data_IF_740555749453
#
_entry.id   IF_740555749453
#
_cell.length_a   1.000
_cell.length_b   1.000
_cell.length_c   1.000
_cell.angle_alpha   90.00
_cell.angle_beta   90.00
_cell.angle_gamma   90.00
#
_symmetry.space_group_name_H-M   'P 1'
#
loop_
_entity.id
_entity.type
_entity.pdbx_description
1 polymer ?
#
# COMPACT_ATOMS: atom_id res chain seq x y z
N UNK A 1 61.84 8.50 19.34
CA UNK A 1 61.70 9.84 17.89
C UNK A 1 60.94 10.03 17.52
N UNK A 2 59.80 11.31 17.34
CA UNK A 2 59.58 11.78 16.78
C UNK A 2 59.71 12.24 15.21
N UNK A 3 59.09 11.59 13.93
CA UNK A 3 59.39 11.61 12.99
C UNK A 3 58.90 13.09 12.12
N UNK A 4 59.38 13.98 12.52
CA UNK A 4 59.04 15.38 11.84
C UNK A 4 58.39 15.28 10.45
N UNK A 5 57.54 15.30 9.74
CA UNK A 5 56.92 14.95 8.58
C UNK A 5 56.80 16.48 7.95
N UNK A 6 57.86 17.13 6.52
CA UNK A 6 57.09 18.26 5.96
C UNK A 6 57.08 18.05 4.92
N UNK A 7 55.94 19.14 4.73
CA UNK A 7 55.11 19.47 3.51
C UNK A 7 55.64 20.37 2.67
N UNK A 8 55.62 20.31 1.58
CA UNK A 8 55.90 21.08 0.38
C UNK A 8 55.14 22.05 0.36
N UNK A 9 55.43 24.00 0.10
CA UNK A 9 54.65 24.60 0.20
C UNK A 9 53.26 24.67 -1.20
N UNK A 10 53.98 23.81 -2.10
CA UNK A 10 52.89 23.27 -3.62
C UNK A 10 51.72 22.52 -2.63
N UNK A 11 52.22 21.68 -2.16
CA UNK A 11 51.32 20.17 -1.44
C UNK A 11 50.19 21.30 -0.76
N UNK A 12 50.76 22.33 0.47
CA UNK A 12 50.35 22.76 1.63
C UNK A 12 48.76 23.85 0.48
N UNK A 13 49.01 24.38 -0.52
CA UNK A 13 48.76 25.25 -1.59
C UNK A 13 47.33 24.72 -1.71
N UNK A 14 47.85 22.77 -2.44
CA UNK A 14 46.88 22.64 -3.52
C UNK A 14 45.26 21.65 -2.16
N UNK A 15 46.25 21.40 -1.14
CA UNK A 15 45.48 20.89 -0.13
C UNK A 15 44.00 21.87 -0.10
N UNK A 16 44.74 23.70 0.23
CA UNK A 16 43.82 24.60 0.61
C UNK A 16 42.92 24.64 -0.37
N UNK A 17 42.82 24.76 -1.68
CA UNK A 17 42.30 25.28 -2.60
C UNK A 17 41.36 23.75 -2.94
N UNK A 18 41.37 22.59 -2.85
CA UNK A 18 40.88 21.85 -2.42
C UNK A 18 39.57 22.05 -1.76
N UNK A 19 40.00 22.83 -0.01
CA UNK A 19 39.07 23.33 0.67
C UNK A 19 37.81 24.42 0.15
N UNK A 20 38.83 25.55 -0.58
CA UNK A 20 38.43 26.39 -1.02
C UNK A 20 37.20 26.36 -1.88
N UNK A 21 37.55 25.60 -3.01
CA UNK A 21 36.59 24.61 -3.96
C UNK A 21 35.44 23.92 -3.56
N UNK A 22 35.08 23.28 -2.10
CA UNK A 22 34.24 23.11 -1.59
C UNK A 22 34.42 21.61 -2.06
N UNK A 23 35.52 21.03 -2.35
CA UNK A 23 35.35 19.45 -2.47
C UNK A 23 35.90 18.61 -1.69
N UNK A 24 36.16 19.18 -0.31
CA UNK A 24 36.58 18.32 1.18
C UNK A 24 36.48 19.47 2.38
N UNK A 25 35.71 19.10 3.41
CA UNK A 25 35.85 19.18 4.50
C UNK A 25 37.28 19.21 4.94
N UNK A 26 37.59 19.84 6.09
CA UNK A 26 39.04 19.59 6.78
C UNK A 26 39.55 18.47 7.14
N UNK A 27 38.87 17.59 7.84
CA UNK A 27 38.82 16.32 7.92
C UNK A 27 38.79 15.25 6.59
N UNK A 28 37.78 15.52 6.08
CA UNK A 28 37.99 14.77 4.51
C UNK A 28 39.15 14.78 3.79
N UNK A 29 39.45 16.18 3.87
CA UNK A 29 41.10 16.81 2.98
C UNK A 29 42.13 15.46 3.80
N UNK A 30 42.26 16.00 4.93
CA UNK A 30 42.97 14.98 5.79
C UNK A 30 43.23 13.71 5.51
N UNK A 31 41.86 13.23 5.75
CA UNK A 31 42.02 11.63 5.16
C UNK A 31 42.48 11.29 3.56
N UNK A 32 41.94 12.45 2.84
CA UNK A 32 42.30 11.65 1.16
C UNK A 32 43.44 11.82 0.88
N UNK A 33 43.96 13.13 2.05
CA UNK A 33 45.75 13.61 1.48
C UNK A 33 46.58 12.85 2.50
N UNK A 34 45.90 11.97 3.20
CA UNK A 34 46.87 10.91 4.07
C UNK A 34 47.76 12.03 5.29
N UNK A 35 46.63 12.95 5.33
CA UNK A 35 47.80 13.84 6.93
C UNK A 35 47.56 13.29 7.80
N UNK A 36 48.78 13.70 8.92
CA UNK A 36 48.69 12.76 10.32
C UNK A 36 47.52 13.08 11.43
N UNK A 37 47.14 14.52 11.14
CA UNK A 37 46.20 15.38 11.96
C UNK A 37 45.72 16.33 11.33
N UNK A 38 44.28 16.55 12.06
CA UNK A 38 43.23 17.72 11.87
C UNK A 38 43.81 18.91 12.09
N UNK A 39 44.43 19.11 13.00
CA UNK A 39 45.09 20.37 13.56
C UNK A 39 46.13 20.76 12.54
N UNK A 40 47.21 20.24 11.41
CA UNK A 40 48.09 20.42 10.95
C UNK A 40 47.40 21.20 9.71
N UNK A 41 46.51 20.46 9.35
CA UNK A 41 45.41 21.27 8.13
C UNK A 41 45.05 22.86 8.64
N UNK A 42 44.24 22.83 9.59
CA UNK A 42 43.84 23.99 10.37
C UNK A 42 45.03 24.72 10.71
N UNK A 43 46.69 24.38 10.86
CA UNK A 43 46.90 25.60 11.43
C UNK A 43 47.66 25.86 9.85
N UNK A 44 47.86 25.35 8.62
CA UNK A 44 47.93 25.84 7.39
C UNK A 44 46.72 26.99 7.00
N UNK A 45 45.29 26.66 7.46
CA UNK A 45 44.25 27.54 6.92
C UNK A 45 44.46 29.03 7.86
N UNK A 46 44.90 28.62 8.71
CA UNK A 46 45.73 30.37 10.03
C UNK A 46 46.62 31.01 9.25
N UNK A 47 48.05 30.00 8.66
CA UNK A 47 48.93 31.06 8.17
C UNK A 47 48.66 31.36 6.91
N UNK A 48 47.64 30.62 6.38
CA UNK A 48 47.24 31.08 4.79
C UNK A 48 46.10 32.95 4.87
N UNK A 49 45.69 32.64 6.21
CA UNK A 49 44.40 33.56 6.42
C UNK A 49 43.60 33.36 6.23
N UNK A 50 43.19 31.97 5.88
CA UNK A 50 41.88 31.50 5.40
C UNK A 50 40.99 30.81 6.58
N UNK A 51 40.72 32.25 7.33
CA UNK A 51 40.22 32.04 8.94
C UNK A 51 38.99 31.57 9.07
N UNK A 52 37.70 32.25 7.55
CA UNK A 52 36.36 31.98 7.47
C UNK A 52 36.38 30.37 6.73
N UNK A 53 37.16 30.05 6.43
CA UNK A 53 37.01 28.61 6.07
C UNK A 53 37.00 27.42 7.55
N UNK A 54 37.68 27.99 8.67
CA UNK A 54 37.77 27.33 9.85
C UNK A 54 36.35 27.01 10.69
N UNK A 55 35.23 27.73 10.70
CA UNK A 55 33.98 28.11 11.11
C UNK A 55 32.89 27.72 9.94
N UNK A 56 32.82 27.60 9.22
CA UNK A 56 32.01 27.02 7.78
C UNK A 56 31.69 25.88 7.98
N UNK A 57 30.56 25.03 9.11
CA UNK A 57 30.26 23.72 8.71
C UNK A 57 29.87 23.75 7.17
N UNK A 58 30.26 23.55 6.60
CA UNK A 58 29.94 22.38 4.77
C UNK A 58 29.34 21.28 5.20
N UNK A 59 27.88 21.97 5.27
CA UNK A 59 26.80 20.59 5.16
C UNK A 59 27.40 20.11 3.75
N UNK A 60 27.86 18.91 3.49
CA UNK A 60 28.37 18.21 2.46
C UNK A 60 27.38 17.02 2.64
N UNK A 61 25.76 17.92 2.17
CA UNK A 61 25.35 17.01 1.10
C UNK A 61 25.66 16.28 -0.09
N UNK A 62 26.22 15.18 0.38
CA UNK A 62 26.80 14.38 -1.06
C UNK A 62 25.62 14.52 -2.20
N UNK A 63 26.26 14.79 -3.20
CA UNK A 63 25.40 14.85 -4.27
C UNK A 63 24.45 14.11 -4.72
N UNK A 64 24.36 12.53 -4.39
CA UNK A 64 23.58 11.88 -4.11
C UNK A 64 22.02 12.14 -3.95
N UNK A 65 22.42 12.98 -2.04
CA UNK A 65 21.24 13.05 -1.46
C UNK A 65 19.82 14.54 -2.15
N UNK A 66 21.03 15.14 -2.79
CA UNK A 66 20.31 16.44 -3.33
C UNK A 66 19.48 16.49 -4.47
N UNK A 67 20.57 14.85 -5.50
CA UNK A 67 20.04 14.38 -6.70
C UNK A 67 18.48 13.50 -6.36
N UNK A 68 18.56 12.50 -5.27
CA UNK A 68 17.27 12.17 -4.60
C UNK A 68 16.49 13.17 -4.61
N UNK A 69 16.47 13.91 -4.03
CA UNK A 69 15.52 15.14 -3.55
C UNK A 69 15.03 15.74 -4.82
N UNK A 70 15.49 15.99 -5.71
CA UNK A 70 15.13 16.33 -6.97
C UNK A 70 14.46 15.66 -7.91
N UNK A 71 14.84 14.36 -7.82
CA UNK A 71 14.51 12.67 -8.50
C UNK A 71 13.10 12.94 -8.09
N UNK A 72 12.51 12.70 -6.45
CA UNK A 72 11.28 12.87 -5.69
C UNK A 72 10.56 13.78 -5.69
N UNK A 73 10.89 14.90 -5.95
CA UNK A 73 10.60 16.21 -6.83
C UNK A 73 9.96 16.62 -7.61
N UNK A 74 10.27 15.54 -8.65
CA UNK A 74 10.00 15.84 -10.21
C UNK A 74 8.94 14.45 -10.49
N UNK A 75 9.26 13.46 -9.38
CA UNK A 75 8.13 12.09 -9.40
C UNK A 75 6.96 12.58 -8.83
N UNK A 76 6.79 13.81 -8.07
CA UNK A 76 5.35 13.85 -6.99
C UNK A 76 5.16 15.26 -8.43
N UNK A 77 5.70 16.01 -8.59
CA UNK A 77 4.74 16.97 -10.08
C UNK A 77 4.28 15.72 -11.13
N UNK A 78 4.97 14.86 -11.50
CA UNK A 78 4.58 13.98 -12.51
C UNK A 78 2.98 13.44 -12.15
N UNK A 79 3.53 12.96 -10.81
CA UNK A 79 1.88 12.39 -10.00
C UNK A 79 0.98 13.32 -9.93
N UNK A 80 0.96 14.17 -9.46
CA UNK A 80 0.38 15.58 -9.14
C UNK A 80 -0.31 15.68 -10.74
N UNK A 81 0.48 16.07 -11.48
CA UNK A 81 -0.08 15.97 -12.88
C UNK A 81 -1.30 14.97 -13.62
N UNK A 82 -0.71 13.69 -13.43
CA UNK A 82 -1.49 12.71 -13.68
C UNK A 82 -2.32 12.22 -12.91
N UNK A 83 -2.53 12.75 -11.57
CA UNK A 83 -3.43 12.63 -10.82
C UNK A 83 -4.65 14.12 -11.59
N UNK A 84 -4.45 15.25 -11.42
CA UNK A 84 -5.17 16.02 -12.54
C UNK A 84 -6.16 16.24 -13.53
N UNK A 85 -5.75 15.12 -14.20
CA UNK A 85 -5.96 14.84 -15.79
C UNK A 85 -7.03 13.62 -15.46
N UNK A 86 -6.64 12.25 -14.80
CA UNK A 86 -7.46 12.07 -13.95
C UNK A 86 -8.90 12.45 -13.27
N UNK A 87 -8.24 13.16 -12.36
CA UNK A 87 -9.75 14.28 -11.53
C UNK A 87 -10.29 15.03 -12.50
N UNK A 88 -10.07 15.72 -13.87
CA UNK A 88 -10.80 16.02 -14.77
C UNK A 88 -11.79 15.15 -15.45
N UNK A 89 -11.15 14.15 -15.70
CA UNK A 89 -11.91 12.56 -16.47
C UNK A 89 -12.65 12.57 -15.61
N UNK A 90 -12.76 12.21 -14.23
CA UNK A 90 -13.56 11.73 -13.77
C UNK A 90 -14.47 13.10 -13.60
N UNK A 91 -14.44 13.79 -13.45
CA UNK A 91 -15.53 15.19 -13.16
C UNK A 91 -16.09 14.79 -14.75
N UNK A 92 -15.81 15.12 -16.00
CA UNK A 92 -16.32 14.84 -17.31
C UNK A 92 -17.33 13.42 -16.78
N UNK A 93 -17.26 12.35 -16.70
CA UNK A 93 -17.83 11.23 -16.87
C UNK A 93 -19.07 11.33 -15.84
N UNK A 94 -18.67 12.11 -14.60
CA UNK A 94 -19.85 12.64 -13.63
C UNK A 94 -21.08 13.14 -14.26
N UNK A 95 -20.26 14.16 -14.82
CA UNK A 95 -21.21 15.29 -15.79
C UNK A 95 -21.93 14.56 -16.46
N UNK A 96 -21.00 13.40 -17.38
CA UNK A 96 -22.12 12.88 -18.58
C UNK A 96 -22.84 11.39 -17.83
N UNK A 97 -22.66 11.54 -17.32
CA UNK A 97 -23.66 10.43 -16.36
C UNK A 97 -24.75 11.26 -15.79
N UNK A 98 -24.73 12.63 -15.58
CA UNK A 98 -25.75 13.60 -14.55
C UNK A 98 -26.39 13.95 -16.55
N UNK A 99 -26.03 14.44 -17.27
CA UNK A 99 -26.73 14.93 -18.31
C UNK A 99 -27.51 13.49 -19.15
N UNK A 100 -26.85 12.39 -19.23
CA UNK A 100 -27.43 10.99 -19.66
C UNK A 100 -28.47 10.35 -19.16
N UNK A 101 -28.65 11.10 -17.57
CA UNK A 101 -29.64 10.54 -16.64
C UNK A 101 -31.09 11.77 -17.18
N UNK A 102 -30.91 13.49 -17.15
CA UNK A 102 -31.93 13.99 -17.46
C UNK A 102 -32.51 13.45 -19.19
N UNK A 103 -31.41 12.83 -19.95
CA UNK A 103 -32.01 13.44 -21.41
C UNK A 103 -32.40 12.12 -21.48
N UNK A 104 -31.88 11.32 -21.32
CA UNK A 104 -32.47 9.54 -21.25
C UNK A 104 -33.66 9.21 -20.69
N UNK A 105 -34.04 9.78 -19.74
CA UNK A 105 -34.91 9.51 -18.76
C UNK A 105 -34.51 8.14 -18.03
N UNK A 106 -33.22 7.90 -17.71
CA UNK A 106 -32.77 7.06 -17.15
C UNK A 106 -32.68 6.78 -15.39
N UNK A 107 -34.17 6.23 -14.87
CA UNK A 107 -34.48 5.89 -13.35
C UNK A 107 -33.39 5.30 -13.27
N UNK A 108 -32.73 5.29 -12.09
CA UNK A 108 -31.45 4.59 -11.53
C UNK A 108 -32.22 3.31 -10.53
N UNK A 109 -31.99 2.50 -12.14
CA UNK A 109 -32.55 1.01 -11.51
C UNK A 109 -31.61 0.85 -9.90
N UNK A 110 -32.19 0.27 -8.99
CA UNK A 110 -31.69 -0.36 -7.40
C UNK A 110 -30.50 -1.03 -8.22
N UNK A 111 -30.79 -1.53 -9.43
CA UNK A 111 -29.83 -3.03 -9.99
C UNK A 111 -28.64 -2.46 -10.45
N UNK A 112 -28.46 -1.29 -10.91
CA UNK A 112 -27.30 -0.84 -11.79
C UNK A 112 -25.68 -1.26 -11.19
N UNK A 113 -25.93 -0.51 -9.91
CA UNK A 113 -24.94 -1.08 -8.96
C UNK A 113 -23.74 -2.58 -9.30
N UNK A 114 -24.32 -2.96 -8.84
CA UNK A 114 -23.90 -4.50 -8.70
C UNK A 114 -23.28 -4.98 -10.45
N UNK A 115 -23.90 -4.57 -11.29
CA UNK A 115 -23.56 -4.45 -12.57
C UNK A 115 -21.90 -3.50 -12.88
N UNK A 116 -22.18 -2.40 -12.26
CA UNK A 116 -21.27 -1.46 -12.50
C UNK A 116 -19.75 -2.36 -11.95
N UNK A 117 -20.29 -2.46 -10.68
CA UNK A 117 -18.61 -3.78 -9.79
C UNK A 117 -18.68 -4.58 -10.89
N UNK A 118 -19.06 -5.38 -11.44
CA UNK A 118 -18.81 -6.65 -12.06
C UNK A 118 -17.96 -6.02 -13.38
N UNK A 119 -18.34 -5.31 -14.13
CA UNK A 119 -17.53 -4.79 -14.98
C UNK A 119 -16.56 -4.18 -14.81
N UNK A 120 -16.45 -2.61 -14.00
CA UNK A 120 -15.37 -2.28 -13.23
C UNK A 120 -13.97 -3.45 -13.09
N UNK A 121 -14.80 -4.84 -12.27
CA UNK A 121 -14.03 -5.92 -12.39
C UNK A 121 -13.09 -6.37 -13.52
N UNK A 122 -13.65 -6.72 -14.57
CA UNK A 122 -13.34 -7.01 -15.42
C UNK A 122 -12.46 -6.11 -16.36
N UNK A 123 -12.68 -5.48 -16.12
CA UNK A 123 -11.82 -4.47 -17.04
C UNK A 123 -10.25 -4.29 -16.35
N UNK A 124 -10.12 -3.84 -14.74
CA UNK A 124 -9.38 -3.88 -14.24
C UNK A 124 -8.60 -5.33 -14.21
N UNK A 125 -9.24 -6.28 -14.11
CA UNK A 125 -8.12 -7.53 -14.39
C UNK A 125 -7.71 -7.75 -15.55
N UNK A 126 -7.94 -7.23 -16.80
CA UNK A 126 -7.07 -6.81 -17.93
C UNK A 126 -5.87 -6.25 -17.78
N UNK A 127 -6.10 -5.34 -16.82
CA UNK A 127 -4.98 -4.43 -16.54
C UNK A 127 -3.69 -4.89 -15.43
N UNK A 128 -4.17 -6.29 -14.63
CA UNK A 128 -4.00 -7.02 -13.70
C UNK A 128 -4.19 -6.09 -11.91
N UNK A 129 -5.66 -5.48 -11.92
CA UNK A 129 -5.65 -4.61 -10.77
C UNK A 129 -6.95 -5.47 -10.39
N UNK A 130 -6.33 -5.85 -9.21
CA UNK A 130 -7.80 -6.73 -8.23
C UNK A 130 -8.43 -5.44 -7.76
N UNK A 131 -9.75 -5.77 -7.84
CA UNK A 131 -10.48 -4.17 -6.78
C UNK A 131 -10.95 -5.12 -5.46
N UNK A 132 -11.06 -4.40 -4.44
CA UNK A 132 -11.42 -4.11 -3.47
C UNK A 132 -13.07 -3.63 -3.35
N UNK A 133 -13.53 -5.18 -3.30
CA UNK A 133 -15.19 -5.23 -3.23
C UNK A 133 -15.80 -4.22 -2.48
N UNK A 134 -15.38 -4.10 -1.19
CA UNK A 134 -15.74 -3.04 0.07
C UNK A 134 -15.55 -1.94 -0.22
N UNK A 135 -14.51 -1.27 -0.43
CA UNK A 135 -14.41 -0.47 -1.27
C UNK A 135 -15.09 -0.06 -2.66
N UNK A 136 -15.67 -0.87 -2.77
CA UNK A 136 -16.13 -0.17 -4.69
C UNK A 136 -17.90 0.21 -4.34
N UNK A 137 -18.35 -1.09 -3.55
CA UNK A 137 -19.57 -1.13 -2.13
C UNK A 137 -19.71 0.02 -1.87
N UNK A 138 -18.77 0.83 -1.05
CA UNK A 138 -18.62 2.16 -0.16
C UNK A 138 -18.68 3.39 -1.18
N UNK A 139 -18.37 3.13 -2.86
CA UNK A 139 -18.94 4.21 -3.32
C UNK A 139 -20.45 4.11 -3.99
N UNK A 140 -20.93 3.25 -3.91
CA UNK A 140 -22.61 3.16 -4.21
C UNK A 140 -23.15 3.50 -3.00
N UNK A 141 -22.75 3.83 -2.21
CA UNK A 141 -23.36 3.60 -0.34
C UNK A 141 -24.54 2.12 -0.14
N UNK A 142 -23.63 0.90 -0.23
CA UNK A 142 -23.82 -0.16 -0.50
C UNK A 142 -22.90 -1.24 0.67
N UNK A 143 -23.53 -2.07 1.13
CA UNK A 143 -22.87 -3.08 1.71
C UNK A 143 -22.02 -4.02 1.07
N UNK A 144 -20.99 -4.72 1.54
CA UNK A 144 -20.34 -5.97 0.62
C UNK A 144 -21.60 -7.10 0.66
N UNK A 145 -22.46 -6.92 1.97
CA UNK A 145 -23.08 -7.87 1.67
C UNK A 145 -24.53 -8.12 0.87
N UNK A 146 -25.02 -6.54 0.84
CA UNK A 146 -25.85 -6.65 -0.42
C UNK A 146 -25.21 -6.77 -2.07
N UNK A 147 -24.24 -6.69 -1.81
CA UNK A 147 -23.06 -7.42 -3.59
C UNK A 147 -23.20 -8.51 -3.45
N UNK A 148 -22.73 -9.72 -2.15
CA UNK A 148 -22.93 -10.78 -2.69
C UNK A 148 -24.74 -11.60 -2.55
N UNK A 149 -25.20 -10.73 -2.10
CA UNK A 149 -27.05 -11.26 -2.07
C UNK A 149 -27.73 -10.90 -3.47
N UNK A 150 -26.90 -10.65 -4.14
CA UNK A 150 -27.50 -10.60 -5.46
C UNK A 150 -27.07 -11.32 -6.66
N UNK A 151 -26.06 -12.25 -6.57
CA UNK A 151 -25.33 -13.33 -6.95
C UNK A 151 -25.59 -14.20 -6.13
N UNK A 152 -26.52 -14.51 -5.16
CA UNK A 152 -27.01 -15.44 -4.77
C UNK A 152 -28.41 -15.42 -5.66
N UNK A 153 -28.42 -17.25 -6.70
CA UNK A 153 -29.42 -16.97 -7.45
C UNK A 153 -30.86 -17.09 -6.57
N UNK A 154 -31.62 -16.67 -7.28
CA UNK A 154 -33.09 -16.76 -6.75
C UNK A 154 -34.00 -17.85 -6.34
N UNK A 155 -33.12 -19.43 -7.19
CA UNK A 155 -33.53 -20.46 -6.88
C UNK A 155 -32.76 -20.98 -5.43
N UNK A 156 -31.76 -20.33 -4.98
CA UNK A 156 -30.80 -20.59 -3.85
C UNK A 156 -31.62 -20.29 -2.56
N UNK A 157 -32.93 -19.34 -2.84
CA UNK A 157 -33.81 -18.92 -1.74
C UNK A 157 -35.06 -20.38 -1.96
N UNK A 158 -34.94 -20.94 -2.68
CA UNK A 158 -35.94 -21.99 -3.01
C UNK A 158 -36.11 -22.86 -3.06
N UNK A 159 -34.48 -23.98 -3.69
CA UNK A 159 -34.34 -25.14 -3.71
C UNK A 159 -32.98 -25.57 -3.62
N UNK A 160 -33.65 -27.08 -2.55
CA UNK A 160 -32.04 -27.72 -2.19
C UNK A 160 -31.94 -26.97 -0.81
N UNK A 161 -32.57 -27.30 0.32
CA UNK A 161 -31.99 -26.33 1.68
C UNK A 161 -30.83 -26.57 2.46
N UNK A 162 -30.20 -25.89 2.54
CA UNK A 162 -28.84 -25.37 3.36
C UNK A 162 -29.07 -26.78 4.39
N UNK A 163 -30.17 -26.67 5.23
CA UNK A 163 -30.77 -27.04 6.03
C UNK A 163 -31.41 -29.34 5.66
N UNK A 164 -31.40 -29.30 4.20
CA UNK A 164 -31.65 -30.62 3.61
C UNK A 164 -30.24 -31.40 3.58
N UNK A 165 -28.95 -30.47 3.60
CA UNK A 165 -27.77 -31.42 3.46
C UNK A 165 -27.14 -31.50 4.97
N UNK A 166 -27.57 -30.33 5.66
CA UNK A 166 -27.28 -30.47 7.04
C UNK A 166 -27.69 -31.33 7.64
N UNK A 167 -28.94 -31.69 7.57
CA UNK A 167 -30.46 -32.60 8.52
C UNK A 167 -29.95 -33.86 7.37
N UNK A 168 -29.60 -34.52 6.26
CA UNK A 168 -28.64 -35.93 5.58
C UNK A 168 -27.55 -35.89 6.72
N UNK A 169 -26.24 -34.67 6.88
CA UNK A 169 -25.37 -35.12 7.68
C UNK A 169 -25.52 -35.47 9.00
N UNK A 170 -26.02 -34.38 9.30
CA UNK A 170 -26.90 -35.12 11.12
C UNK A 170 -27.46 -36.36 11.19
N UNK A 171 -28.06 -36.83 10.23
CA UNK A 171 -28.47 -37.98 10.07
C UNK A 171 -27.85 -39.31 10.10
N UNK A 172 -26.61 -38.71 8.86
CA UNK A 172 -25.23 -39.22 9.24
C UNK A 172 -25.00 -40.15 10.36
N UNK A 173 -24.51 -39.13 10.95
CA UNK A 173 -23.88 -38.72 12.05
C UNK A 173 -24.64 -39.42 13.46
N UNK A 174 -25.91 -39.39 13.51
CA UNK A 174 -26.64 -40.12 14.39
C UNK A 174 -26.81 -41.25 14.00
N UNK A 175 -26.99 -41.99 13.01
CA UNK A 175 -26.58 -43.33 12.65
C UNK A 175 -26.03 -44.32 12.95
N UNK A 176 -25.02 -43.62 13.14
CA UNK A 176 -23.57 -44.50 13.50
C UNK A 176 -23.11 -44.00 14.77
N UNK A 177 -23.56 -42.73 15.52
CA UNK A 177 -23.63 -42.70 16.87
C UNK A 177 -24.78 -41.82 17.15
N UNK A 178 -26.50 -42.54 17.90
CA UNK A 178 -27.32 -42.27 18.36
C UNK A 178 -27.33 -41.61 19.55
N UNK A 179 -26.66 -41.75 20.41
CA UNK A 179 -26.32 -40.80 22.23
C UNK A 179 -25.61 -39.62 21.26
N UNK A 180 -25.10 -39.41 20.82
CA UNK A 180 -24.49 -37.63 20.00
C UNK A 180 -24.96 -36.72 20.77
N UNK A 181 -24.24 -36.32 22.07
CA UNK A 181 -24.86 -34.85 22.65
C UNK A 181 -24.40 -33.88 21.51
N UNK A 182 -24.88 -32.98 21.75
CA UNK A 182 -25.54 -31.53 20.77
C UNK A 182 -24.57 -30.86 20.30
N UNK A 183 -23.27 -30.75 21.41
CA UNK A 183 -22.50 -29.75 21.11
C UNK A 183 -21.41 -30.45 20.50
N UNK A 184 -21.16 -32.11 21.25
CA UNK A 184 -20.35 -32.78 20.01
C UNK A 184 -20.85 -32.86 19.18
N UNK A 185 -22.05 -33.33 18.55
CA UNK A 185 -22.86 -32.72 17.24
C UNK A 185 -22.17 -32.04 16.25
N UNK A 186 -22.32 -30.56 16.84
CA UNK A 186 -22.12 -29.39 16.08
C UNK A 186 -20.45 -29.20 15.53
N UNK A 187 -19.41 -29.33 16.40
CA UNK A 187 -18.02 -29.95 16.54
C UNK A 187 -18.24 -30.93 15.18
N UNK A 188 -18.73 -32.15 14.97
CA UNK A 188 -18.32 -33.31 13.93
C UNK A 188 -18.95 -32.51 12.61
N UNK A 189 -19.63 -31.93 12.60
CA UNK A 189 -20.30 -30.95 11.72
C UNK A 189 -19.57 -29.81 11.28
N UNK A 190 -18.76 -29.38 11.94
CA UNK A 190 -17.79 -28.03 11.63
C UNK A 190 -17.22 -28.31 9.70
N UNK A 191 -16.49 -29.53 9.74
CA UNK A 191 -15.51 -29.72 8.52
C UNK A 191 -16.61 -29.87 7.32
N UNK A 192 -18.12 -30.30 7.80
CA UNK A 192 -19.00 -30.14 6.75
C UNK A 192 -19.47 -28.86 6.55
N UNK A 193 -19.27 -27.96 7.30
CA UNK A 193 -20.01 -26.58 7.42
C UNK A 193 -19.11 -25.97 6.64
N UNK A 194 -17.57 -26.04 6.99
CA UNK A 194 -16.35 -25.47 6.38
C UNK A 194 -16.74 -25.50 5.12
N UNK A 195 -16.68 -27.26 4.70
CA UNK A 195 -16.51 -27.80 3.19
C UNK A 195 -17.60 -26.71 2.16
N UNK A 196 -19.05 -26.95 3.30
CA UNK A 196 -20.42 -26.26 2.40
C UNK A 196 -20.02 -24.84 2.05
N UNK A 197 -18.62 -23.76 2.79
CA UNK A 197 -18.83 -22.77 2.58
C UNK A 197 -20.19 -21.61 4.23
N UNK A 198 -21.06 -22.73 4.82
CA UNK A 198 -21.99 -22.58 5.62
C UNK A 198 -21.66 -21.46 6.93
N UNK A 199 -21.53 -20.77 7.00
CA UNK A 199 -21.60 -19.61 8.11
C UNK A 199 -22.48 -20.03 9.05
N UNK A 200 -22.59 -20.89 10.05
CA UNK A 200 -24.06 -21.40 10.59
C UNK A 200 -23.55 -21.41 12.25
N UNK A 201 -23.73 -20.64 13.40
CA UNK A 201 -23.79 -20.79 14.63
C UNK A 201 -24.58 -21.88 15.18
N UNK A 202 -23.52 -22.60 16.35
CA UNK A 202 -24.44 -23.76 17.49
C UNK A 202 -25.91 -23.61 17.16
N UNK A 203 -26.73 -21.91 17.69
CA UNK A 203 -27.76 -21.81 18.27
C UNK A 203 -28.35 -21.98 16.58
N UNK A 204 -28.52 -21.51 15.95
CA UNK A 204 -29.29 -21.82 14.76
C UNK A 204 -29.08 -23.03 14.03
N UNK A 205 -28.20 -23.88 14.07
CA UNK A 205 -28.52 -25.30 13.55
C UNK A 205 -29.06 -25.91 14.38
N UNK A 206 -29.17 -25.41 16.04
CA UNK A 206 -30.09 -26.43 17.19
C UNK A 206 -31.41 -25.84 16.69
N UNK A 207 -31.75 -24.39 15.84
CA UNK A 207 -32.74 -24.08 15.56
C UNK A 207 -33.61 -24.59 14.28
N UNK A 208 -32.70 -25.11 13.45
CA UNK A 208 -32.87 -25.89 12.98
C UNK A 208 -33.65 -26.93 12.80
N UNK A 209 -32.51 -27.83 13.95
CA UNK A 209 -32.82 -29.16 13.98
C UNK A 209 -34.00 -29.57 14.69
N UNK A 210 -35.01 -28.84 15.20
CA UNK A 210 -36.01 -28.34 16.39
C UNK A 210 -37.21 -28.56 15.48
N UNK A 211 -36.98 -27.86 14.22
CA UNK A 211 -37.98 -27.84 13.60
C UNK A 211 -38.54 -28.91 12.39
#
# INVERSE_FOLDING_TARGET
MTTTTRYSEAFKRKVIQSIEDGKYNQTQAMKHYGIKGSVTVRGWLKKYGKNHLIGKIVRVETDNELNRFKEAEKKIRELEKALLDVTIENVLYKSLVKVAKRDLNIESKKKLWSSCIEESRGALEKVNIEINISSACRYFEKSRQAYYQRFIPKSKKELISEEELLVNEVKRIRHLLPATGGRKLYEMLKPALQEYCIKMGRDKLFHILKR
#
